data_IF_705190335172
#
_entry.id   IF_705190335172
#
_cell.length_a   1.000
_cell.length_b   1.000
_cell.length_c   1.000
_cell.angle_alpha   90.00
_cell.angle_beta   90.00
_cell.angle_gamma   90.00
#
_symmetry.space_group_name_H-M   'P 1'
#
loop_
_entity.id
_entity.type
_entity.pdbx_description
1 polymer ?
#
# COMPACT_ATOMS: atom_id res chain seq x y z
N UNK A 1 19.48 9.36 -6.14
CA UNK A 1 19.63 10.12 -7.35
C UNK A 1 18.81 10.80 -7.98
N UNK A 2 18.77 11.62 -9.10
CA UNK A 2 17.94 12.40 -9.48
C UNK A 2 16.43 11.43 -10.28
N UNK A 3 17.76 9.89 -10.65
CA UNK A 3 17.02 9.10 -11.47
C UNK A 3 15.46 8.35 -10.90
N UNK A 4 16.12 8.42 -9.49
CA UNK A 4 15.21 7.66 -8.66
C UNK A 4 14.15 8.64 -8.57
N UNK A 5 13.89 9.78 -7.76
CA UNK A 5 13.09 10.31 -7.86
C UNK A 5 12.17 11.03 -9.13
N UNK A 6 12.56 10.85 -9.97
CA UNK A 6 11.70 10.70 -11.78
C UNK A 6 10.86 8.95 -11.16
N UNK A 7 11.41 8.40 -10.96
CA UNK A 7 10.61 6.52 -10.91
C UNK A 7 9.81 7.33 -10.05
N UNK A 8 9.75 7.56 -8.53
CA UNK A 8 9.28 7.67 -7.53
C UNK A 8 7.80 8.57 -8.03
N UNK A 9 8.17 9.73 -8.58
CA UNK A 9 7.01 10.43 -9.62
C UNK A 9 6.07 10.06 -10.26
N UNK A 10 6.73 8.98 -11.28
CA UNK A 10 5.91 8.37 -12.10
C UNK A 10 5.09 7.33 -11.52
N UNK A 11 5.25 6.63 -10.53
CA UNK A 11 4.75 5.52 -9.99
C UNK A 11 3.49 6.10 -8.99
N UNK A 12 3.82 7.39 -8.69
CA UNK A 12 2.66 7.96 -7.96
C UNK A 12 1.61 8.72 -8.78
N UNK A 13 2.17 9.27 -9.61
CA UNK A 13 0.95 9.32 -10.86
C UNK A 13 0.33 8.19 -11.63
N UNK A 14 1.21 7.43 -11.76
CA UNK A 14 0.18 6.06 -11.99
C UNK A 14 -0.58 5.76 -11.01
N UNK A 15 -0.24 5.58 -9.86
CA UNK A 15 -1.14 5.05 -8.38
C UNK A 15 -2.38 6.30 -8.23
N UNK A 16 -1.87 7.37 -8.58
CA UNK A 16 -3.32 8.69 -8.71
C UNK A 16 -3.93 8.31 -9.57
N UNK A 17 -3.97 7.99 -10.67
CA UNK A 17 -4.61 7.55 -11.74
C UNK A 17 -5.67 6.76 -11.95
N UNK A 18 -4.78 5.75 -11.44
CA UNK A 18 -5.35 4.03 -10.97
C UNK A 18 -6.28 4.17 -10.34
N UNK A 19 -5.91 4.82 -8.79
CA UNK A 19 -6.79 4.52 -8.07
C UNK A 19 -7.82 5.91 -7.82
N UNK A 20 -7.92 6.18 -8.89
CA UNK A 20 -9.16 8.02 -8.84
C UNK A 20 -8.36 8.54 -7.50
N UNK A 21 -7.33 8.18 -6.90
CA UNK A 21 -6.72 9.37 -5.59
C UNK A 21 -6.52 10.76 -5.94
N UNK A 22 -7.06 11.25 -5.05
CA UNK A 22 -7.55 12.75 -4.89
C UNK A 22 -6.63 13.33 -4.01
N UNK A 23 -5.85 14.12 -3.96
CA UNK A 23 -4.38 14.98 -3.28
C UNK A 23 -3.15 14.57 -3.02
N UNK A 24 -2.63 14.53 -1.97
CA UNK A 24 -1.21 14.78 -1.57
C UNK A 24 -1.21 13.12 -1.24
N UNK A 25 0.28 12.81 -1.57
CA UNK A 25 0.32 11.05 -1.00
C UNK A 25 1.34 11.35 0.19
N UNK A 26 0.17 11.18 1.53
CA UNK A 26 1.11 10.89 3.08
C UNK A 26 0.80 9.43 3.64
N UNK A 27 2.00 9.35 4.02
CA UNK A 27 1.71 8.30 5.11
C UNK A 27 0.62 8.48 6.05
N UNK A 28 -0.36 8.08 6.48
CA UNK A 28 -1.15 8.49 8.01
C UNK A 28 -0.46 7.71 9.55
N UNK A 29 -0.18 6.59 9.17
CA UNK A 29 0.41 5.02 10.18
C UNK A 29 1.39 4.07 9.53
N UNK A 30 2.14 3.28 9.85
CA UNK A 30 2.92 2.22 9.52
C UNK A 30 2.30 1.04 10.27
N UNK A 31 1.33 -0.32 9.73
CA UNK A 31 1.03 -1.06 10.09
C UNK A 31 1.18 -2.96 9.79
N UNK A 32 1.23 -4.23 10.36
CA UNK A 32 2.20 -5.06 9.97
C UNK A 32 1.21 -5.78 9.27
N UNK A 33 1.55 -6.28 8.46
CA UNK A 33 0.72 -7.70 7.92
C UNK A 33 0.52 -8.45 8.63
N UNK A 34 0.06 -9.44 9.70
CA UNK A 34 -0.22 -10.34 10.48
C UNK A 34 0.79 -11.29 10.37
N UNK A 35 1.69 -12.02 10.86
CA UNK A 35 2.87 -12.98 10.40
C UNK A 35 1.38 -14.59 10.33
N UNK A 36 0.30 -14.09 11.17
CA UNK A 36 -0.55 -15.61 10.72
C UNK A 36 -1.08 -15.56 10.05
N UNK A 37 -1.51 -14.46 8.67
CA UNK A 37 -2.10 -14.53 7.26
C UNK A 37 -1.44 -15.07 6.37
N UNK A 38 -2.65 -15.84 5.42
CA UNK A 38 -2.06 -16.12 4.43
C UNK A 38 -1.44 -15.31 3.51
N UNK A 39 -0.30 -15.84 2.81
CA UNK A 39 0.28 -15.06 1.58
C UNK A 39 -0.40 -15.00 0.77
N UNK A 40 -0.86 -13.79 -0.37
CA UNK A 40 -1.09 -13.50 -1.48
C UNK A 40 -0.67 -12.90 -2.50
N UNK A 41 -0.74 -13.42 -3.31
CA UNK A 41 0.19 -13.30 -5.35
C UNK A 41 -1.09 -11.99 -5.31
N UNK A 42 -0.59 -10.85 -4.81
CA UNK A 42 -1.54 -9.36 -5.62
C UNK A 42 -2.03 -9.32 -7.06
N UNK A 43 -2.56 -8.36 -7.37
CA UNK A 43 -3.69 -8.64 -8.90
C UNK A 43 -5.04 -7.39 -8.41
N UNK A 44 -4.58 -7.09 -10.03
CA UNK A 44 -5.37 -5.60 -10.38
C UNK A 44 -5.15 -4.34 -9.22
N UNK A 45 -5.79 -3.97 -8.50
CA UNK A 45 -5.81 -3.16 -7.14
C UNK A 45 -5.11 -3.49 -6.09
N UNK A 46 -4.76 -4.43 -6.17
CA UNK A 46 -4.33 -5.57 -4.65
C UNK A 46 -3.11 -5.85 -4.18
N UNK A 47 -2.57 -5.13 -3.49
CA UNK A 47 -1.10 -5.24 -3.04
C UNK A 47 -0.99 -7.08 -3.07
N UNK A 48 0.25 -7.53 -3.16
CA UNK A 48 1.00 -8.62 -2.51
C UNK A 48 0.84 -8.28 -1.13
N UNK A 49 0.76 -9.85 -0.31
CA UNK A 49 0.86 -9.93 1.02
C UNK A 49 1.82 -10.98 1.10
N UNK A 50 2.68 -10.46 2.15
CA UNK A 50 3.50 -10.96 2.31
C UNK A 50 3.51 -10.83 4.39
N UNK A 51 3.91 -12.20 5.04
CA UNK A 51 3.70 -12.09 6.01
C UNK A 51 4.86 -11.40 7.05
N UNK A 52 4.73 -10.66 8.23
CA UNK A 52 5.64 -9.81 8.55
C UNK A 52 5.60 -8.40 7.95
N UNK A 53 4.97 -8.34 6.87
CA UNK A 53 5.78 -7.20 5.80
C UNK A 53 4.96 -6.29 6.70
N UNK A 54 5.69 -4.66 6.94
CA UNK A 54 5.40 -3.57 7.09
C UNK A 54 4.48 -2.61 5.47
N UNK A 55 3.81 -2.34 5.71
CA UNK A 55 3.22 -1.57 4.84
C UNK A 55 2.74 -0.19 5.45
N UNK A 56 3.08 1.20 4.21
CA UNK A 56 2.34 2.42 5.12
C UNK A 56 1.25 2.46 4.69
N UNK A 57 0.37 3.02 5.12
CA UNK A 57 -1.09 2.96 5.33
C UNK A 57 -1.25 4.39 4.69
N UNK A 58 -1.77 4.85 3.88
CA UNK A 58 -2.26 6.31 2.94
C UNK A 58 -3.42 6.53 2.86
N UNK A 59 -4.56 5.62 2.89
CA UNK A 59 -5.66 5.61 3.23
C UNK A 59 -6.48 4.69 3.84
N UNK A 60 -7.31 4.97 5.10
CA UNK A 60 -8.59 4.03 5.50
C UNK A 60 -9.55 3.92 4.52
N UNK A 61 -10.13 3.41 3.60
CA UNK A 61 -10.93 3.21 2.71
C UNK A 61 -12.23 3.15 3.14
N UNK A 62 -12.56 1.90 3.85
CA UNK A 62 -13.58 0.94 4.16
C UNK A 62 -13.35 0.14 5.46
N UNK A 63 -14.20 -0.48 5.51
CA UNK A 63 -14.14 -1.49 6.61
C UNK A 63 -13.53 -2.81 6.17
N UNK A 64 -13.64 -3.13 5.21
CA UNK A 64 -13.05 -4.33 4.08
C UNK A 64 -11.42 -4.13 3.86
N UNK A 65 -11.47 -3.15 3.40
CA UNK A 65 -10.06 -2.80 2.75
C UNK A 65 -9.04 -1.46 3.83
N UNK A 66 -7.95 -1.11 3.55
CA UNK A 66 -7.48 -0.23 3.39
C UNK A 66 -6.17 -0.02 2.48
N UNK A 67 -5.88 1.16 1.80
CA UNK A 67 -5.07 1.46 0.77
C UNK A 67 -3.55 1.55 1.04
N UNK A 68 -2.75 1.02 0.93
CA UNK A 68 -1.15 0.74 1.20
C UNK A 68 -0.09 0.61 0.23
N UNK A 69 1.12 1.63 0.82
CA UNK A 69 1.91 0.98 0.26
C UNK A 69 2.90 0.28 0.74
N UNK A 70 3.62 -0.50 -0.24
CA UNK A 70 5.26 -1.39 0.11
C UNK A 70 6.55 -0.86 0.09
N UNK A 71 7.59 -1.21 0.26
CA UNK A 71 8.81 -1.06 0.75
C UNK A 71 9.50 -0.12 -0.92
N UNK A 72 9.10 -1.33 -1.56
CA UNK A 72 8.75 -1.12 -3.40
C UNK A 72 8.34 -0.36 -4.11
N UNK A 73 7.61 0.77 -3.23
CA UNK A 73 6.95 1.74 -3.44
C UNK A 73 5.49 1.62 -4.78
N UNK A 74 4.95 0.15 -3.80
CA UNK A 74 4.26 -0.26 -4.98
C UNK A 74 2.38 0.13 -3.52
N UNK A 75 1.58 0.65 -4.74
CA UNK A 75 0.47 0.93 -3.94
C UNK A 75 -0.65 -0.27 -4.12
N UNK A 76 -1.55 -0.71 -3.26
CA UNK A 76 -2.38 -1.23 -3.59
C UNK A 76 -3.41 -1.67 -2.31
N UNK A 77 -4.19 -1.95 -2.19
CA UNK A 77 -5.42 -2.38 -1.61
C UNK A 77 -5.16 -4.10 -0.23
N UNK A 78 -5.40 -3.59 0.77
CA UNK A 78 -5.20 -4.86 1.59
C UNK A 78 -6.12 -4.89 2.28
N UNK A 79 -6.75 -6.39 2.76
CA UNK A 79 -7.61 -6.47 3.84
C UNK A 79 -7.45 -5.75 4.98
N UNK A 80 -8.14 -5.28 6.05
CA UNK A 80 -8.09 -4.64 7.28
C UNK A 80 -7.96 -5.88 8.08
N UNK A 81 -8.34 -6.85 8.12
CA UNK A 81 -8.44 -8.14 9.14
C UNK A 81 -7.07 -8.65 8.66
N UNK A 82 -6.24 -8.72 8.25
CA UNK A 82 -4.38 -9.16 8.22
C UNK A 82 -3.53 -8.27 8.65
N UNK A 83 -4.37 -6.51 8.76
CA UNK A 83 -3.21 -5.68 9.39
C UNK A 83 -3.23 -4.92 11.04
N UNK A 84 -2.10 -5.54 11.47
CA UNK A 84 -2.13 -4.93 13.04
C UNK A 84 -1.04 -3.61 13.24
N UNK A 85 -1.40 -3.23 13.90
CA UNK A 85 -1.00 -1.83 14.39
C UNK A 85 0.71 -2.31 15.16
N UNK A 86 1.52 -1.37 15.02
CA UNK A 86 2.42 -1.51 15.11
C UNK A 86 2.79 -1.03 16.73
#
# INVERSE_FOLDING_TARGET
>A
TLKECKKEEKMDREFQKKFKFEGSINVLTQMMVDPAATERRGGGKNLPLRRGEILDVIQFTNQEQILCRNSQRRYGYVPRAVMLPL
#
